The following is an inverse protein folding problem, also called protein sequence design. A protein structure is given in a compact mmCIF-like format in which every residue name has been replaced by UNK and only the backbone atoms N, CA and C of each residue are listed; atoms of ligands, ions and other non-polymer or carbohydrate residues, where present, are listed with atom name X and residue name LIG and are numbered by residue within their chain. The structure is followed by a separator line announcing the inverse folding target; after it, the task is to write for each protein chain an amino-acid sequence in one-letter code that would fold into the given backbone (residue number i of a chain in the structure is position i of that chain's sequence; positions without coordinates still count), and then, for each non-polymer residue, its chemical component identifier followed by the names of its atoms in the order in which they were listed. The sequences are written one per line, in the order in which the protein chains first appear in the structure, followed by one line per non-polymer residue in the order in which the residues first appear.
data_IF_587211225839
#
_entry.id   IF_587211225839
#
_cell.length_a   1.000
_cell.length_b   1.000
_cell.length_c   1.000
_cell.angle_alpha   90.00
_cell.angle_beta   90.00
_cell.angle_gamma   90.00
#
_symmetry.space_group_name_H-M   'P 1'
#
loop_
_entity.id
_entity.type
_entity.pdbx_description
1 polymer ?
#
# COMPACT_ATOMS: atom_id res chain seq x y z
N UNK A 1 11.20 -16.45 -9.30
CA UNK A 1 9.92 -15.45 -8.50
C UNK A 1 9.52 -14.48 -9.75
N UNK A 2 10.80 -13.79 -9.71
CA UNK A 2 10.35 -12.32 -10.68
C UNK A 2 9.92 -12.99 -11.88
N UNK A 3 10.63 -14.25 -12.90
CA UNK A 3 10.07 -14.23 -14.15
C UNK A 3 8.61 -14.80 -14.26
N UNK A 4 8.21 -14.96 -12.89
CA UNK A 4 6.56 -15.85 -12.53
C UNK A 4 5.56 -14.29 -12.38
N UNK A 5 6.26 -12.96 -12.46
CA UNK A 5 5.60 -12.10 -12.72
C UNK A 5 5.46 -11.10 -13.60
N UNK A 6 5.83 -11.70 -14.77
CA UNK A 6 6.41 -11.15 -15.97
C UNK A 6 4.75 -10.76 -17.08
N UNK A 7 4.73 -9.99 -17.97
CA UNK A 7 3.67 -9.57 -19.14
C UNK A 7 3.35 -11.09 -19.67
N UNK A 8 4.07 -11.90 -19.90
CA UNK A 8 4.32 -13.40 -20.66
C UNK A 8 3.39 -14.00 -20.16
N UNK A 9 3.45 -14.03 -18.63
CA UNK A 9 2.60 -15.07 -17.33
C UNK A 9 1.26 -14.52 -17.79
N UNK A 10 0.85 -12.94 -16.97
CA UNK A 10 0.19 -12.55 -17.30
C UNK A 10 -0.93 -13.15 -18.29
N UNK A 11 -0.63 -12.76 -19.73
CA UNK A 11 -1.27 -13.66 -21.13
C UNK A 11 -1.15 -14.29 -20.89
N UNK A 12 -0.08 -15.58 -20.84
CA UNK A 12 -0.86 -16.89 -20.62
C UNK A 12 -1.83 -17.30 -19.86
N UNK A 13 -1.90 -16.71 -19.05
CA UNK A 13 -3.06 -16.97 -17.49
C UNK A 13 -4.38 -16.40 -18.10
N UNK A 14 -4.34 -15.51 -18.59
CA UNK A 14 -5.54 -15.29 -19.85
C UNK A 14 -5.60 -15.99 -20.73
N UNK A 15 -4.73 -16.39 -21.91
CA UNK A 15 -5.30 -17.69 -22.67
C UNK A 15 -5.37 -18.97 -22.42
N UNK A 16 -4.97 -19.23 -21.22
CA UNK A 16 -5.58 -20.64 -20.58
C UNK A 16 -6.45 -20.42 -19.84
N UNK A 17 -7.68 -19.39 -19.92
CA UNK A 17 -9.01 -19.15 -19.67
C UNK A 17 -9.06 -19.02 -18.24
N UNK A 18 -7.66 -18.37 -17.63
CA UNK A 18 -7.86 -18.38 -16.05
C UNK A 18 -9.10 -17.28 -15.84
N UNK A 19 -9.73 -17.13 -14.62
CA UNK A 19 -10.34 -16.01 -14.14
C UNK A 19 -9.62 -14.97 -13.58
N UNK A 20 -9.60 -14.15 -14.43
CA UNK A 20 -8.24 -12.95 -13.95
C UNK A 20 -8.84 -11.72 -13.26
N UNK A 21 -8.86 -11.43 -11.84
CA UNK A 21 -9.15 -9.91 -11.49
C UNK A 21 -7.90 -8.74 -11.49
N UNK A 22 -8.00 -7.76 -11.84
CA UNK A 22 -6.95 -7.15 -11.95
C UNK A 22 -7.32 -5.72 -10.94
N UNK A 23 -6.18 -5.27 -10.30
CA UNK A 23 -6.66 -4.13 -9.17
C UNK A 23 -5.29 -2.87 -9.34
N UNK A 24 -5.87 -1.79 -9.63
CA UNK A 24 -5.09 -1.22 -9.97
C UNK A 24 -4.53 0.16 -9.00
N UNK A 25 -3.41 0.35 -8.59
CA UNK A 25 -3.55 1.61 -7.87
C UNK A 25 -3.27 3.33 -8.49
N UNK A 26 -3.92 3.78 -7.39
CA UNK A 26 -3.61 5.68 -7.75
C UNK A 26 -1.89 6.17 -8.52
N UNK A 27 -1.64 5.77 -7.76
CA UNK A 27 -0.08 6.08 -8.22
C UNK A 27 -0.11 5.72 -9.89
N UNK A 28 -0.63 4.41 -10.38
CA UNK A 28 0.11 3.74 -11.60
C UNK A 28 -1.07 4.52 -12.41
N UNK A 29 -2.33 4.84 -12.00
CA UNK A 29 -3.05 5.71 -12.84
C UNK A 29 -3.41 7.13 -13.08
N UNK A 30 -2.15 7.67 -12.07
CA UNK A 30 -1.33 8.63 -12.27
C UNK A 30 -0.33 8.78 -13.36
N UNK A 31 0.68 7.73 -13.14
CA UNK A 31 1.30 7.65 -14.30
C UNK A 31 0.74 7.48 -15.42
N UNK A 32 -0.18 6.75 -15.71
CA UNK A 32 -1.00 6.26 -17.16
C UNK A 32 -1.46 7.74 -17.43
N UNK A 33 -1.80 8.33 -16.74
CA UNK A 33 -2.55 9.70 -16.95
C UNK A 33 -1.72 10.76 -16.93
N UNK A 34 -0.83 11.20 -16.59
CA UNK A 34 0.58 12.22 -17.52
C UNK A 34 1.41 11.25 -18.82
N UNK A 35 1.36 10.25 -19.10
CA UNK A 35 1.86 9.66 -20.04
C UNK A 35 0.63 10.47 -21.14
N UNK A 36 -0.33 10.30 -20.82
CA UNK A 36 -1.15 9.96 -22.21
C UNK A 36 -1.88 11.16 -22.54
N UNK A 37 -1.94 12.13 -21.26
CA UNK A 37 -2.69 13.63 -21.07
C UNK A 37 -4.03 13.13 -21.19
N UNK A 38 -4.40 12.21 -20.39
CA UNK A 38 -5.73 12.51 -20.10
C UNK A 38 -5.83 12.29 -18.79
N UNK A 39 -7.18 12.92 -17.77
CA UNK A 39 -7.10 12.12 -16.64
C UNK A 39 -7.54 11.12 -15.74
N UNK A 40 -7.34 11.08 -14.43
CA UNK A 40 -6.88 9.58 -13.66
C UNK A 40 -8.46 8.99 -13.90
N UNK A 41 -9.08 9.46 -14.19
CA UNK A 41 -10.76 8.42 -14.24
C UNK A 41 -10.56 8.02 -15.30
N UNK A 42 -10.22 9.17 -16.33
CA UNK A 42 -10.60 8.53 -17.95
C UNK A 42 -9.05 7.03 -18.05
N UNK A 43 -7.93 7.31 -17.45
CA UNK A 43 -7.21 6.19 -17.45
C UNK A 43 -8.43 5.12 -16.91
N UNK A 44 -8.87 5.19 -15.95
CA UNK A 44 -9.31 3.78 -14.75
C UNK A 44 -10.44 3.53 -15.87
N UNK A 45 -10.91 4.29 -16.42
CA UNK A 45 -12.52 3.81 -17.47
C UNK A 45 -11.68 2.97 -18.66
N UNK A 46 -10.66 3.67 -19.31
CA UNK A 46 -10.04 3.04 -20.73
C UNK A 46 -8.93 1.49 -20.35
N UNK A 47 -8.41 2.09 -19.24
CA UNK A 47 -7.86 0.58 -18.73
C UNK A 47 -9.11 -0.65 -18.09
N UNK A 48 -9.86 -0.31 -17.79
CA UNK A 48 -10.89 -1.18 -17.51
C UNK A 48 -11.45 -1.75 -18.62
N UNK A 49 -11.98 -0.93 -20.31
CA UNK A 49 -11.74 -1.64 -21.43
C UNK A 49 -11.14 -2.65 -21.81
N UNK A 50 -10.16 -1.85 -21.85
CA UNK A 50 -8.54 -2.73 -21.97
C UNK A 50 -8.07 -3.73 -21.72
N UNK A 51 -8.51 -4.15 -20.40
CA UNK A 51 -8.11 -5.21 -19.45
C UNK A 51 -9.36 -6.29 -19.85
N UNK A 52 -10.53 -5.89 -19.81
CA UNK A 52 -11.98 -6.49 -20.27
C UNK A 52 -11.66 -7.12 -21.83
N UNK A 53 -11.16 -6.64 -22.62
CA UNK A 53 -11.08 -6.59 -24.14
C UNK A 53 -9.86 -7.68 -23.90
N UNK A 54 -9.19 -7.81 -23.15
CA UNK A 54 -7.81 -8.93 -22.69
C UNK A 54 -8.85 -10.27 -22.29
N UNK A 55 -9.77 -10.59 -21.79
CA UNK A 55 -10.32 -11.22 -20.74
C UNK A 55 -10.25 -11.15 -19.53
N UNK A 56 -10.02 -10.08 -18.93
CA UNK A 56 -10.32 -9.62 -17.72
C UNK A 56 -11.16 -9.65 -16.82
N UNK A 57 -11.60 -10.49 -16.34
CA UNK A 57 -12.84 -10.80 -15.22
C UNK A 57 -13.50 -9.24 -14.69
N UNK A 58 -12.67 -8.83 -14.02
CA UNK A 58 -12.93 -7.46 -13.12
C UNK A 58 -11.81 -6.47 -13.02
N UNK A 59 -11.74 -5.19 -12.75
CA UNK A 59 -11.02 -3.89 -12.79
C UNK A 59 -11.62 -3.20 -11.18
N UNK A 60 -10.69 -2.91 -10.94
CA UNK A 60 -10.93 -2.83 -9.45
C UNK A 60 -9.52 -1.65 -9.03
N UNK A 61 -10.02 -0.31 -8.25
CA UNK A 61 -9.37 0.39 -7.79
C UNK A 61 -8.61 0.30 -6.38
N UNK A 62 -7.01 0.53 -5.90
CA UNK A 62 -6.47 -0.28 -4.67
C UNK A 62 -7.07 1.01 -3.48
N UNK A 63 -7.42 2.14 -3.70
CA UNK A 63 -8.18 3.11 -2.69
C UNK A 63 -8.66 2.37 -1.70
N UNK A 64 -9.80 1.49 -1.60
CA UNK A 64 -10.21 1.20 -0.47
C UNK A 64 -10.11 0.43 -0.04
N UNK A 65 -9.33 -0.38 -0.29
CA UNK A 65 -7.78 -1.27 0.22
C UNK A 65 -6.72 -0.17 1.25
N UNK A 66 -6.61 0.95 0.57
CA UNK A 66 -5.64 1.84 1.28
C UNK A 66 -6.31 2.31 2.37
N UNK A 67 -7.70 2.66 2.50
CA UNK A 67 -8.30 3.28 3.32
C UNK A 67 -8.81 2.53 4.36
N UNK A 68 -8.98 1.03 4.34
CA UNK A 68 -8.95 -0.29 5.21
C UNK A 68 -7.35 -0.48 5.93
N UNK A 69 -6.55 -0.18 5.33
CA UNK A 69 -5.03 -0.20 5.49
C UNK A 69 -4.85 0.67 7.06
N UNK A 70 -5.32 1.78 6.54
CA UNK A 70 -5.43 3.61 7.05
C UNK A 70 -6.17 3.24 8.28
N UNK A 71 -7.49 2.26 8.58
CA UNK A 71 -8.25 1.67 9.78
C UNK A 71 -7.18 1.79 10.46
N UNK A 72 -6.89 -0.01 10.36
CA UNK A 72 -6.40 -0.75 10.92
C UNK A 72 -4.89 -0.33 11.06
N UNK A 73 -4.24 0.41 10.71
CA UNK A 73 -2.85 1.05 11.42
C UNK A 73 -3.04 2.46 12.05
N UNK A 74 -4.47 2.68 12.16
CA UNK A 74 -4.79 3.95 12.95
C UNK A 74 -4.87 3.35 14.56
N UNK A 75 -6.20 2.61 14.54
CA UNK A 75 -6.21 1.42 15.59
C UNK A 75 -4.92 0.70 16.45
N UNK A 76 -3.77 0.34 15.41
CA UNK A 76 -2.82 -0.26 16.23
C UNK A 76 -1.88 0.63 16.80
N UNK A 77 -1.89 1.84 15.81
CA UNK A 77 -1.14 3.20 16.74
C UNK A 77 -1.52 3.07 17.91
N UNK A 78 -2.99 3.54 18.27
CA UNK A 78 -3.67 3.87 19.31
C UNK A 78 -3.61 3.04 20.49
N UNK A 79 -3.85 1.83 20.20
CA UNK A 79 -3.06 0.41 21.09
C UNK A 79 -1.69 0.51 21.49
N UNK A 80 -0.87 -0.02 20.78
CA UNK A 80 0.43 0.74 20.99
C UNK A 80 0.87 1.96 22.26
N UNK A 81 0.50 3.24 21.53
CA UNK A 81 0.70 4.05 22.34
C UNK A 81 -0.15 4.25 23.77
N UNK A 82 -1.53 3.67 24.36
CA UNK A 82 -1.81 3.50 25.42
C UNK A 82 -1.48 2.70 26.21
N UNK A 83 -0.57 1.54 25.54
CA UNK A 83 0.37 0.54 25.99
C UNK A 83 1.29 1.12 26.77
N UNK A 84 2.33 2.11 25.86
CA UNK A 84 3.42 2.64 26.10
C UNK A 84 3.46 3.62 27.47
N UNK A 85 2.18 3.96 27.72
CA UNK A 85 1.92 4.76 28.77
C UNK A 85 1.39 4.10 30.17
N UNK A 86 1.22 3.01 30.03
CA UNK A 86 0.80 1.80 30.94
C UNK A 86 2.31 1.87 32.36
N UNK A 87 1.66 1.38 33.39
CA UNK A 87 2.62 1.35 34.22
C UNK A 87 2.98 -0.20 34.57
N UNK A 88 2.16 -1.20 33.90
CA UNK A 88 1.92 -2.60 33.63
C UNK A 88 3.23 -3.12 33.29
N UNK A 89 3.50 -4.29 33.25
CA UNK A 89 5.00 -5.37 32.79
C UNK A 89 5.17 -4.89 31.51
N UNK A 90 6.77 -4.66 31.34
CA UNK A 90 7.38 -4.16 30.51
C UNK A 90 7.60 -5.31 29.03
N UNK A 91 7.27 -6.53 29.38
CA UNK A 91 7.51 -7.46 28.83
C UNK A 91 7.12 -7.59 27.48
N UNK A 92 5.75 -7.52 27.38
CA UNK A 92 4.92 -7.82 26.64
C UNK A 92 4.32 -6.42 25.80
N UNK A 93 5.14 -5.24 26.20
CA UNK A 93 4.54 -4.29 25.13
C UNK A 93 5.18 -4.10 23.80
N UNK A 94 4.09 -3.63 22.39
CA UNK A 94 5.34 -3.65 21.48
C UNK A 94 5.36 -2.14 21.16
N UNK A 95 6.65 -1.89 21.38
CA UNK A 95 7.20 -0.48 21.40
C UNK A 95 7.24 0.47 20.64
N UNK A 96 7.54 1.85 20.90
CA UNK A 96 7.42 3.04 20.29
C UNK A 96 8.45 3.46 19.30
N UNK A 97 9.24 4.27 18.47
CA UNK A 97 8.20 4.50 17.17
C UNK A 97 7.43 3.17 16.77
N UNK A 98 6.16 3.20 16.19
CA UNK A 98 5.18 2.37 14.96
C UNK A 98 5.69 2.89 13.75
N UNK A 99 6.44 1.96 12.99
CA UNK A 99 6.89 2.39 11.72
C UNK A 99 5.80 1.67 10.40
N UNK A 100 5.71 2.62 9.90
CA UNK A 100 4.96 1.96 8.84
C UNK A 100 5.35 0.80 8.05
N UNK A 101 4.65 -0.39 7.06
CA UNK A 101 5.30 -1.46 6.95
C UNK A 101 5.16 -1.34 5.41
N UNK A 102 4.18 -0.47 4.77
CA UNK A 102 3.39 -0.60 3.34
C UNK A 102 4.95 -0.27 1.82
N UNK A 103 6.16 0.41 2.63
CA UNK A 103 6.79 0.01 1.41
C UNK A 103 7.95 -1.35 1.77
N UNK A 104 7.62 -2.02 0.57
CA UNK A 104 8.63 -3.69 0.31
C UNK A 104 9.89 -3.33 0.76
N UNK A 105 10.22 -2.14 -0.19
CA UNK A 105 11.79 -1.94 -0.06
C UNK A 105 12.50 -1.87 1.48
N UNK A 106 11.50 -1.31 2.50
CA UNK A 106 12.01 -0.47 3.53
C UNK A 106 11.94 -2.41 4.31
N UNK A 107 10.90 -2.95 4.27
CA UNK A 107 10.38 -4.38 4.54
C UNK A 107 11.75 -4.96 4.64
N UNK A 108 12.28 -5.50 3.17
CA UNK A 108 13.62 -6.22 2.77
C UNK A 108 14.77 -5.77 3.23
N UNK A 109 14.85 -4.70 3.34
CA UNK A 109 16.12 -3.66 4.51
C UNK A 109 16.24 -4.80 5.67
N UNK A 110 15.05 -4.13 6.32
CA UNK A 110 14.53 -4.68 7.64
C UNK A 110 15.19 -6.15 7.78
N UNK A 111 13.74 -7.08 7.06
CA UNK A 111 14.58 -8.10 7.53
C UNK A 111 15.67 -8.76 7.31
N UNK A 112 16.76 -8.40 5.97
CA UNK A 112 17.64 -9.25 5.42
C UNK A 112 19.07 -7.96 6.45
N UNK A 113 19.04 -6.88 6.70
CA UNK A 113 20.00 -6.29 7.08
C UNK A 113 19.94 -6.07 9.04
N UNK A 114 18.77 -5.59 9.55
CA UNK A 114 18.30 -4.95 10.44
C UNK A 114 18.06 -6.33 11.37
N UNK A 115 17.82 -7.04 11.17
CA UNK A 115 16.77 -8.56 11.92
C UNK A 115 16.23 -7.90 13.73
N UNK A 116 16.26 -8.52 14.07
CA UNK A 116 15.17 -8.29 15.50
C UNK A 116 14.99 -7.12 16.04
N UNK A 117 16.22 -5.98 16.13
CA UNK A 117 16.27 -5.00 16.58
C UNK A 117 15.03 -3.75 16.11
N UNK A 118 14.51 -3.92 15.23
CA UNK A 118 13.77 -3.00 14.42
C UNK A 118 12.40 -3.52 13.39
N UNK A 119 12.59 -4.92 13.81
CA UNK A 119 10.91 -5.48 13.58
C UNK A 119 10.04 -5.07 14.18
N UNK A 120 10.01 -5.56 15.60
CA UNK A 120 9.27 -4.70 16.80
C UNK A 120 8.65 -3.68 16.86
N UNK A 121 9.41 -2.82 15.96
CA UNK A 121 8.43 -1.41 15.54
C UNK A 121 7.53 -1.36 14.72
N UNK A 122 8.02 -2.31 13.65
CA UNK A 122 6.89 -2.31 12.59
C UNK A 122 5.48 -2.84 12.76
N UNK A 123 4.76 -1.72 12.07
CA UNK A 123 3.32 -2.17 11.56
C UNK A 123 3.05 -3.03 11.23
N UNK A 124 2.11 -4.19 12.39
CA UNK A 124 1.87 -5.79 11.53
C UNK A 124 0.72 -5.40 10.51
N UNK A 125 0.00 -4.48 10.33
CA UNK A 125 -1.05 -3.99 9.06
C UNK A 125 -0.01 -4.22 7.71
N UNK A 126 -0.72 -5.22 6.79
CA UNK A 126 -0.79 -5.13 5.18
C UNK A 126 -0.39 -3.60 4.49
N UNK A 127 0.17 -4.40 3.85
CA UNK A 127 0.13 -3.06 2.65
C UNK A 127 -1.28 -2.95 1.79
N UNK A 128 -1.82 -1.75 1.45
CA UNK A 128 -2.52 -1.99 0.49
C UNK A 128 -3.10 -2.59 -0.59
N UNK A 129 -1.60 -3.25 -1.18
CA UNK A 129 -1.78 -4.57 -2.43
C UNK A 129 -2.11 -5.61 -1.82
N UNK A 130 -1.23 -6.17 -0.49
CA UNK A 130 -1.96 -7.60 0.42
C UNK A 130 -3.65 -7.15 1.10
N UNK A 131 -3.63 -6.57 1.49
CA UNK A 131 -4.93 -5.97 2.20
C UNK A 131 -6.03 -6.07 0.72
N UNK A 132 -5.66 -5.44 -0.72
CA UNK A 132 -6.98 -5.92 -1.45
C UNK A 132 -7.05 -7.65 -2.26
N UNK A 133 -5.65 -7.92 -2.07
CA UNK A 133 -5.94 -9.42 -2.60
C UNK A 133 -6.27 -10.28 -0.97
N UNK A 134 -6.92 -9.53 -0.09
CA UNK A 134 -7.10 -10.92 0.86
C UNK A 134 -9.00 -10.64 0.84
N UNK A 135 -9.07 -8.95 0.07
CA UNK A 135 -10.42 -8.81 -0.12
C UNK A 135 -10.94 -9.52 -0.67
N UNK A 136 -10.06 -9.56 -2.19
CA UNK A 136 -10.35 -10.19 -3.42
C UNK A 136 -10.83 -11.86 -3.32
N UNK A 137 -9.77 -12.33 -2.66
CA UNK A 137 -9.82 -13.92 -2.33
C UNK A 137 -10.86 -14.50 -1.36
N UNK A 138 -11.03 -13.58 -0.44
CA UNK A 138 -11.87 -14.12 0.71
C UNK A 138 -13.21 -13.27 1.02
N UNK A 139 -14.03 -12.34 0.19
CA UNK A 139 -15.16 -11.44 0.18
C UNK A 139 -15.38 -11.23 -1.21
N UNK A 140 -14.85 -10.45 -1.98
CA UNK A 140 -14.76 -10.29 -3.41
C UNK A 140 -15.66 -11.94 -4.39
N UNK A 141 -14.69 -12.86 -4.21
CA UNK A 141 -14.72 -13.98 -4.87
C UNK A 141 -16.14 -14.96 -4.29
N UNK A 142 -16.76 -14.85 -3.04
CA UNK A 142 -17.88 -15.13 -2.65
C UNK A 142 -19.04 -14.52 -2.94
N UNK A 143 -18.79 -12.94 -3.28
CA UNK A 143 -19.96 -12.15 -3.91
C UNK A 143 -20.50 -12.16 -5.76
N UNK A 144 -19.01 -12.68 -6.10
CA UNK A 144 -19.22 -13.09 -7.40
C UNK A 144 -19.42 -14.76 -8.34
N UNK A 145 -19.50 -15.67 -6.50
CA UNK A 145 -19.69 -17.38 -7.33
C UNK A 145 -18.38 -17.73 -7.71
N UNK A 146 -17.52 -17.16 -6.86
CA UNK A 146 -15.81 -17.90 -7.78
C UNK A 146 -15.25 -18.70 -6.44
N UNK A 147 -14.43 -19.49 -7.04
CA UNK A 147 -13.74 -20.04 -6.08
C UNK A 147 -12.11 -19.65 -6.20
N UNK A 148 -11.89 -18.94 -5.03
CA UNK A 148 -10.68 -17.88 -4.56
C UNK A 148 -9.87 -18.63 -5.31
N UNK A 149 -9.42 -20.02 -5.16
CA UNK A 149 -8.18 -21.25 -5.91
C UNK A 149 -8.16 -20.57 -7.62
N UNK A 150 -9.31 -20.72 -7.92
CA UNK A 150 -9.22 -20.49 -9.54
C UNK A 150 -9.23 -18.84 -9.92
N UNK A 151 -8.95 -17.92 -9.06
CA UNK A 151 -9.18 -16.08 -9.21
C UNK A 151 -7.36 -15.72 -9.47
N UNK A 152 -6.70 -15.43 -10.44
CA UNK A 152 -5.61 -14.92 -10.72
C UNK A 152 -5.64 -13.77 -10.49
N UNK A 153 -5.55 -13.31 -8.96
CA UNK A 153 -5.30 -11.92 -9.02
C UNK A 153 -4.32 -11.36 -9.16
N UNK A 154 -4.32 -9.63 -10.28
CA UNK A 154 -2.81 -9.45 -10.30
C UNK A 154 -3.31 -7.99 -9.95
N UNK A 155 -1.97 -7.31 -9.67
CA UNK A 155 -2.31 -6.07 -9.19
C UNK A 155 -1.32 -5.36 -10.15
N UNK A 156 -1.33 -4.08 -10.12
CA UNK A 156 -0.91 -2.78 -11.19
C UNK A 156 -0.34 -1.73 -10.11
N UNK A 157 1.05 -1.39 -10.01
CA UNK A 157 1.43 -0.86 -8.75
C UNK A 157 3.00 -0.25 -9.48
N UNK A 158 3.40 1.03 -9.03
CA UNK A 158 4.57 2.14 -8.80
C UNK A 158 5.88 1.35 -9.05
N UNK A 159 6.22 -0.14 -8.56
CA UNK A 159 7.51 -0.27 -7.48
C UNK A 159 7.81 -1.81 -8.37
N UNK A 160 8.44 -2.05 -8.59
CA UNK A 160 8.74 -3.59 -8.90
C UNK A 160 8.98 -4.39 -7.38
N UNK A 161 9.46 -3.69 -6.25
CA UNK A 161 9.21 -4.38 -4.51
C UNK A 161 8.43 -4.81 -4.34
N UNK A 162 6.74 -4.30 -4.98
CA UNK A 162 5.90 -4.89 -4.77
C UNK A 162 5.72 -6.51 -5.66
N UNK A 163 6.48 -6.80 -6.22
CA UNK A 163 6.40 -8.12 -6.95
C UNK A 163 7.18 -8.90 -5.29
N UNK A 164 8.21 -8.88 -4.76
CA UNK A 164 9.07 -9.29 -3.97
C UNK A 164 7.90 -9.49 -3.07
N UNK A 165 6.77 -8.56 -2.46
CA UNK A 165 5.98 -8.67 -1.40
C UNK A 165 4.79 -9.67 -1.86
N UNK A 166 4.46 -9.87 -3.23
CA UNK A 166 3.66 -10.40 -3.55
C UNK A 166 3.93 -12.02 -3.13
N UNK A 167 4.98 -12.51 -3.36
CA UNK A 167 6.16 -13.52 -3.78
C UNK A 167 6.30 -14.26 -1.90
N UNK A 168 5.88 -13.41 -0.82
CA UNK A 168 5.99 -13.92 0.45
C UNK A 168 5.33 -15.02 0.62
N UNK A 169 5.44 -16.31 1.32
CA UNK A 169 5.04 -16.99 1.78
C UNK A 169 3.92 -17.08 2.84
N UNK A 170 4.12 -15.52 3.14
CA UNK A 170 3.24 -15.29 4.22
C UNK A 170 1.84 -14.68 3.91
N UNK A 171 1.76 -14.87 2.41
CA UNK A 171 0.72 -14.21 2.05
C UNK A 171 0.05 -15.60 0.91
N UNK A 172 0.30 -16.75 1.73
CA UNK A 172 -0.10 -17.90 0.97
C UNK A 172 -0.73 -18.56 2.01
N UNK A 173 -2.21 -18.68 1.80
CA UNK A 173 -2.79 -19.79 2.97
C UNK A 173 -2.65 -21.26 2.10
N UNK A 174 -3.04 -22.52 2.94
CA UNK A 174 -2.97 -23.97 2.38
C UNK A 174 -4.12 -24.03 3.04
N UNK A 175 -5.41 -24.48 2.39
CA UNK A 175 -6.58 -24.53 3.10
C UNK A 175 -6.86 -26.36 2.52
N UNK A 176 -7.21 -27.11 3.41
CA UNK A 176 -7.63 -28.41 3.24
C UNK A 176 -9.20 -28.23 3.42
N UNK A 177 -9.54 -29.22 2.46
CA UNK A 177 -10.74 -29.74 1.78
C UNK A 177 -10.97 -30.85 1.80
N UNK A 178 -11.22 -31.85 2.87
CA UNK A 178 -10.95 -33.26 2.74
C UNK A 178 -9.98 -33.56 2.59
N UNK A 179 -8.94 -34.51 1.60
CA UNK A 179 -8.06 -35.11 1.06
C UNK A 179 -7.14 -33.94 0.17
N UNK A 180 -7.92 -32.87 0.06
CA UNK A 180 -7.35 -31.59 -1.06
C UNK A 180 -6.68 -30.66 -0.63
N UNK A 181 -5.49 -30.51 -0.75
CA UNK A 181 -4.77 -29.22 0.04
C UNK A 181 -5.02 -27.88 -1.36
N UNK A 182 -5.51 -26.78 -0.68
CA UNK A 182 -5.43 -25.65 -1.86
C UNK A 182 -4.74 -24.80 -1.81
N UNK A 183 -4.18 -24.55 -2.25
CA UNK A 183 -3.16 -23.53 -2.47
C UNK A 183 -4.10 -21.69 -2.95
N UNK A 184 -4.26 -20.24 -1.73
CA UNK A 184 -4.55 -19.83 -2.06
C UNK A 184 -3.43 -18.85 -2.11
N UNK A 185 -2.49 -17.97 -2.99
CA UNK A 185 -2.08 -16.78 -2.89
C UNK A 185 -2.98 -15.35 -2.85
N UNK A 186 -2.82 -14.40 -1.89
CA UNK A 186 -3.53 -13.21 -2.17
C UNK A 186 -3.36 -12.30 -3.40
N UNK A 187 -1.89 -12.68 -4.00
CA UNK A 187 -1.89 -11.52 -5.01
C UNK A 187 -0.99 -12.59 -5.70
N UNK A 188 -1.54 -13.52 -7.34
CA UNK A 188 -0.75 -13.76 -7.68
C UNK A 188 0.52 -13.13 -8.63
N UNK A 189 0.01 -12.37 -8.97
CA UNK A 189 1.11 -11.42 -9.90
C UNK A 189 0.78 -10.26 -9.59
N UNK A 190 2.33 -9.16 -10.46
CA UNK A 190 2.44 -7.79 -9.83
C UNK A 190 2.88 -7.21 -11.18
N UNK A 191 2.18 -6.18 -12.31
CA UNK A 191 2.96 -5.44 -13.07
C UNK A 191 2.88 -4.01 -12.62
N UNK A 192 3.89 -3.93 -13.21
CA UNK A 192 4.07 -2.30 -13.26
C UNK A 192 3.57 -1.38 -14.12
N UNK A 193 2.98 0.10 -13.59
CA UNK A 193 2.94 0.92 -14.38
C UNK A 193 3.82 1.29 -15.98
N UNK A 194 4.99 0.35 -16.10
CA UNK A 194 5.76 0.66 -17.48
C UNK A 194 5.78 -0.38 -17.84
N UNK A 195 5.48 -1.84 -17.16
CA UNK A 195 4.98 -3.05 -17.68
C UNK A 195 3.55 -2.74 -18.63
N UNK A 196 3.04 -2.27 -17.86
CA UNK A 196 1.02 -1.88 -18.40
C UNK A 196 1.26 -0.93 -19.63
N UNK A 197 2.14 -0.21 -19.24
CA UNK A 197 2.17 1.06 -21.12
C UNK A 197 2.75 -0.33 -21.91
N UNK A 198 4.14 -0.98 -21.85
CA UNK A 198 4.16 -2.13 -22.86
C UNK A 198 3.72 -2.65 -23.43
N UNK A 199 2.83 -3.25 -22.16
CA UNK A 199 1.53 -4.43 -22.86
C UNK A 199 0.59 -3.48 -24.00
N UNK A 200 0.36 -2.44 -23.69
CA UNK A 200 -1.00 -1.48 -24.32
C UNK A 200 -0.05 -1.57 -25.75
N UNK A 201 1.57 -1.66 -25.71
CA UNK A 201 1.78 -0.70 -27.22
C UNK A 201 2.44 -2.33 -27.86
N UNK A 202 2.41 -3.72 -27.00
CA UNK A 202 2.61 -4.90 -27.95
C UNK A 202 1.08 -5.14 -28.24
N UNK A 203 -0.12 -4.85 -27.87
CA UNK A 203 -1.39 -4.94 -28.59
C UNK A 203 -1.71 -4.33 -29.36
N UNK A 204 -0.89 -2.74 -30.03
CA UNK A 204 -0.85 -1.80 -31.09
C UNK A 204 -1.99 -1.25 -30.75
N UNK A 205 -2.73 -0.82 -29.65
CA UNK A 205 -3.48 -0.16 -29.14
C UNK A 205 -3.42 1.47 -28.95
N UNK A 206 -4.19 2.28 -29.49
CA UNK A 206 -4.52 3.65 -29.04
C UNK A 206 -5.20 3.58 -27.95
N UNK A 207 -4.79 4.00 -26.89
CA UNK A 207 -5.16 3.88 -25.76
C UNK A 207 -6.03 5.26 -25.57
N UNK A 208 -6.07 6.38 -25.92
CA UNK A 208 -7.01 7.05 -26.01
C UNK A 208 -8.07 7.31 -26.08
N UNK A 209 -8.08 6.47 -27.71
CA UNK A 209 -9.06 6.33 -28.54
C UNK A 209 -10.22 5.61 -28.19
N UNK A 210 -9.66 4.56 -27.19
CA UNK A 210 -10.51 3.77 -26.91
C UNK A 210 -11.45 4.04 -26.42
N UNK A 211 -12.91 3.37 -26.41
CA UNK A 211 -13.85 3.51 -25.47
C UNK A 211 -14.09 3.76 -24.19
N UNK A 212 -14.41 4.19 -23.43
CA UNK A 212 -14.89 4.34 -21.86
C UNK A 212 -15.72 3.53 -21.38
N UNK A 213 -15.33 2.20 -20.72
CA UNK A 213 -16.34 1.54 -19.92
C UNK A 213 -16.34 1.98 -18.13
N UNK A 214 -17.42 1.83 -17.65
CA UNK A 214 -17.55 1.91 -16.33
C UNK A 214 -16.73 1.23 -15.24
N UNK A 215 -15.92 1.91 -14.86
CA UNK A 215 -15.02 0.56 -13.85
C UNK A 215 -15.94 0.23 -12.80
N UNK A 216 -15.61 -1.21 -12.43
CA UNK A 216 -16.38 -2.23 -11.80
C UNK A 216 -16.36 -2.06 -9.80
N UNK A 217 -17.63 -1.56 -9.46
CA UNK A 217 -17.76 -0.71 -8.43
C UNK A 217 -17.59 -1.41 -6.88
N UNK A 218 -17.81 -3.18 -7.31
CA UNK A 218 -17.38 -3.58 -5.78
C UNK A 218 -15.92 -3.00 -4.86
N UNK A 219 -15.13 -2.50 -5.27
CA UNK A 219 -14.43 -1.80 -4.81
C UNK A 219 -13.48 -0.97 -4.71
N UNK A 220 -14.15 -0.32 -6.48
CA UNK A 220 -13.84 1.03 -6.61
C UNK A 220 -15.04 2.07 -6.06
N UNK A 221 -14.37 3.30 -5.48
CA UNK A 221 -15.34 4.21 -4.65
C UNK A 221 -15.03 5.43 -5.37
N UNK A 222 -15.95 5.78 -6.46
CA UNK A 222 -16.09 6.95 -6.33
C UNK A 222 -17.55 7.67 -6.30
N UNK A 223 -17.93 8.75 -6.39
CA UNK A 223 -19.03 9.26 -6.67
C UNK A 223 -19.91 9.62 -8.33
N UNK A 224 -20.89 9.95 -8.13
CA UNK A 224 -21.73 9.47 -9.27
C UNK A 224 -20.79 10.70 -10.24
N UNK A 225 -20.24 11.77 -9.68
CA UNK A 225 -19.64 12.68 -11.13
C UNK A 225 -18.33 12.33 -11.17
N UNK A 226 -18.03 11.06 -10.64
CA UNK A 226 -16.48 10.56 -11.30
C UNK A 226 -15.29 10.78 -10.46
N UNK A 227 -15.83 11.56 -9.36
CA UNK A 227 -14.17 11.51 -8.63
C UNK A 227 -13.89 11.13 -7.70
N UNK A 228 -12.61 10.01 -7.60
CA UNK A 228 -12.17 8.77 -6.87
C UNK A 228 -12.12 9.63 -5.19
N UNK A 229 -12.48 9.05 -3.94
CA UNK A 229 -12.30 8.84 -2.98
C UNK A 229 -10.71 8.61 -2.62
N UNK A 230 -10.18 9.59 -2.02
CA UNK A 230 -9.09 9.50 -1.19
C UNK A 230 -8.59 9.77 -0.46
N UNK A 231 -7.44 9.79 0.10
CA UNK A 231 -6.67 10.82 1.11
C UNK A 231 -5.18 11.45 0.87
N UNK A 232 -5.08 12.22 1.12
CA UNK A 232 -3.60 13.43 0.87
C UNK A 232 -2.62 12.57 1.18
N UNK A 233 -1.44 12.83 0.39
CA UNK A 233 -0.66 12.11 0.49
C UNK A 233 -0.21 10.91 -0.72
N UNK A 234 0.84 10.99 -1.39
CA UNK A 234 0.93 9.91 -2.73
C UNK A 234 1.24 8.56 -2.11
N UNK A 235 1.86 8.47 -0.87
CA UNK A 235 2.97 7.58 -0.52
C UNK A 235 2.22 6.55 0.63
N UNK A 236 0.36 6.90 0.90
CA UNK A 236 -0.25 5.99 1.17
C UNK A 236 -0.82 7.01 2.61
N UNK A 237 -0.35 8.70 2.58
CA UNK A 237 -1.14 9.38 3.92
C UNK A 237 -1.34 9.10 5.65
N UNK A 238 -0.19 7.98 6.07
CA UNK A 238 -0.16 7.06 6.77
C UNK A 238 0.09 8.18 8.31
N UNK A 239 0.79 9.20 8.11
CA UNK A 239 1.50 10.32 8.81
C UNK A 239 -0.14 11.14 9.47
N UNK A 240 -0.26 11.44 8.35
CA UNK A 240 -1.02 12.50 8.34
C UNK A 240 -2.55 12.15 8.98
N UNK A 241 -3.05 10.75 8.01
CA UNK A 241 -4.45 9.98 8.64
C UNK A 241 -4.26 9.66 10.37
N UNK A 242 -3.39 9.01 10.87
CA UNK A 242 -3.02 8.42 12.58
C UNK A 242 -2.54 9.23 13.25
N UNK A 243 -2.01 10.74 12.60
CA UNK A 243 -2.11 12.03 13.90
C UNK A 243 -3.55 12.46 13.84
N UNK A 244 -3.80 12.78 13.13
CA UNK A 244 -5.59 13.13 13.29
C UNK A 244 -5.86 12.70 14.26
N UNK A 245 -6.44 11.27 13.66
CA UNK A 245 -6.62 10.41 14.41
C UNK A 245 -6.21 10.10 15.69
N UNK A 246 -5.14 10.39 16.37
CA UNK A 246 -4.38 9.60 17.45
C UNK A 246 -4.94 11.13 18.25
N UNK A 247 -4.86 12.52 17.75
CA UNK A 247 -5.11 13.92 18.44
C UNK A 247 -6.50 13.78 18.89
N UNK A 248 -7.69 13.29 18.06
CA UNK A 248 -8.71 12.81 18.61
C UNK A 248 -9.33 12.61 19.40
N UNK A 249 -8.53 10.76 19.46
CA UNK A 249 -9.27 10.09 20.27
C UNK A 249 -8.62 10.48 21.57
N UNK A 250 -6.99 10.54 21.20
CA UNK A 250 -5.73 10.51 23.23
C UNK A 250 -6.19 11.94 23.42
N UNK A 251 -6.56 12.82 23.16
CA UNK A 251 -5.94 13.73 23.37
C UNK A 251 -7.34 15.10 23.16
N UNK A 252 -8.71 14.62 22.37
CA UNK A 252 -9.56 15.18 22.29
C UNK A 252 -9.90 16.56 21.60
N UNK A 253 -8.43 16.54 20.20
CA UNK A 253 -8.31 17.52 19.72
C UNK A 253 -8.52 17.15 18.33
N UNK A 254 -9.30 18.19 17.86
CA UNK A 254 -9.67 17.75 16.08
C UNK A 254 -8.67 18.94 15.69
N UNK A 255 -7.52 18.78 14.56
CA UNK A 255 -7.02 18.94 13.83
C UNK A 255 -7.39 19.09 12.02
N UNK A 256 -8.54 20.36 11.74
CA UNK A 256 -8.55 20.81 10.61
C UNK A 256 -7.64 21.47 9.60
N UNK A 257 -8.08 21.22 8.26
CA UNK A 257 -7.20 21.48 7.47
C UNK A 257 -6.04 20.99 7.23
N UNK A 258 -4.73 21.60 6.26
CA UNK A 258 -3.55 20.87 6.18
C UNK A 258 -2.73 20.93 7.25
N UNK A 259 -1.90 19.73 7.47
CA UNK A 259 -0.83 19.21 8.44
C UNK A 259 0.03 20.11 8.33
N UNK A 260 0.85 21.22 9.11
CA UNK A 260 1.97 22.00 8.86
C UNK A 260 3.17 21.16 9.21
N UNK A 261 3.55 20.26 8.25
CA UNK A 261 4.91 19.42 8.09
C UNK A 261 6.29 19.99 7.73
N UNK A 262 6.65 20.42 9.25
CA UNK A 262 8.14 21.27 8.60
C UNK A 262 9.10 20.49 8.24
N UNK A 263 9.89 21.12 7.22
CA UNK A 263 11.00 20.64 6.60
C UNK A 263 12.09 20.32 7.73
N UNK A 264 12.74 19.08 8.23
CA UNK A 264 13.96 19.19 9.14
C UNK A 264 15.17 19.10 7.82
N UNK A 265 14.47 18.77 6.86
CA UNK A 265 16.09 19.07 6.08
C UNK A 265 16.42 19.65 4.56
N UNK A 266 15.33 18.53 4.27
CA UNK A 266 14.42 18.52 2.85
C UNK A 266 12.84 18.07 3.08
N UNK A 267 12.68 18.12 1.87
CA UNK A 267 11.04 17.50 1.43
C UNK A 267 10.82 16.02 2.13
N UNK A 268 11.87 15.42 2.04
CA UNK A 268 11.74 14.06 2.30
C UNK A 268 12.29 13.42 3.64
N UNK A 269 12.18 14.68 4.01
CA UNK A 269 12.27 14.71 5.74
C UNK A 269 11.61 15.46 6.37
N UNK A 270 10.19 15.27 6.79
CA UNK A 270 9.77 16.34 7.01
C UNK A 270 8.73 15.23 8.52
N UNK A 271 8.32 16.30 9.56
CA UNK A 271 8.10 16.11 10.76
C UNK A 271 6.83 16.89 11.35
N UNK A 272 5.53 16.84 12.07
CA UNK A 272 4.44 17.56 12.30
C UNK A 272 4.76 16.55 13.92
N UNK A 273 3.82 17.76 14.84
CA UNK A 273 3.88 17.58 16.31
C UNK A 273 2.42 18.47 17.17
N UNK A 274 2.35 17.68 17.89
CA UNK A 274 1.15 18.29 18.71
C UNK A 274 1.99 18.33 20.15
N UNK A 275 1.47 19.59 20.39
CA UNK A 275 2.01 20.12 21.77
C UNK A 275 1.16 20.51 22.32
N UNK A 276 1.02 19.79 23.70
CA UNK A 276 -0.01 19.75 25.13
C UNK A 276 0.23 20.06 25.95
N UNK A 277 -0.33 21.34 26.35
CA UNK A 277 0.22 21.83 27.79
C UNK A 277 1.76 22.54 28.17
N UNK A 278 2.17 22.69 27.08
CA UNK A 278 3.78 22.50 26.44
C UNK A 278 4.63 21.90 26.68
N UNK A 279 3.94 20.84 26.19
CA UNK A 279 4.52 19.17 26.44
C UNK A 279 4.45 18.63 25.02
N UNK A 280 5.07 18.10 24.02
CA UNK A 280 5.17 17.18 22.68
C UNK A 280 4.12 15.93 23.10
N UNK A 281 3.33 15.67 22.62
CA UNK A 281 2.70 14.64 23.22
C UNK A 281 2.23 13.79 21.87
N UNK A 282 2.68 14.39 20.63
CA UNK A 282 2.98 13.56 19.63
C UNK A 282 3.83 14.31 18.65
N UNK A 283 4.91 13.27 17.83
CA UNK A 283 5.62 13.29 17.23
C UNK A 283 5.79 12.43 15.94
N UNK A 284 5.44 12.97 14.64
CA UNK A 284 5.41 12.19 13.73
C UNK A 284 6.39 12.75 12.64
N UNK A 285 7.01 11.78 12.15
CA UNK A 285 8.08 12.20 10.73
C UNK A 285 7.67 11.14 9.57
N UNK A 286 8.15 11.65 8.40
CA UNK A 286 7.76 11.40 6.72
C UNK A 286 9.22 11.01 6.69
N UNK A 287 9.67 9.81 6.59
CA UNK A 287 11.19 9.98 6.05
C UNK A 287 11.06 8.72 4.84
N UNK A 288 11.61 9.34 3.70
CA UNK A 288 11.59 9.18 2.35
C UNK A 288 13.06 9.07 1.79
N UNK A 289 13.29 7.90 1.14
CA UNK A 289 14.66 8.06 0.60
C UNK A 289 15.51 7.03 1.52
N UNK A 290 16.51 5.96 1.02
CA UNK A 290 17.51 5.12 1.88
C UNK A 290 18.15 6.04 2.77
N UNK A 291 18.82 6.58 2.56
CA UNK A 291 19.60 7.93 3.62
C UNK A 291 19.43 8.23 4.42
N UNK A 292 17.75 8.79 4.41
CA UNK A 292 17.31 9.01 5.75
C UNK A 292 16.70 8.12 6.47
N UNK A 293 16.30 6.78 5.91
CA UNK A 293 15.98 5.64 6.29
C UNK A 293 17.07 5.33 6.94
N UNK A 294 18.22 5.22 6.96
CA UNK A 294 19.64 5.00 7.54
C UNK A 294 19.72 5.96 8.84
N UNK A 295 19.46 6.97 8.56
CA UNK A 295 19.68 8.32 10.04
C UNK A 295 19.21 7.55 11.17
N UNK A 296 17.22 7.80 10.81
CA UNK A 296 16.59 6.99 11.49
C UNK A 296 16.93 5.91 12.23
N UNK A 297 17.32 4.12 11.72
CA UNK A 297 17.88 3.35 12.16
C UNK A 297 19.10 2.86 13.01
N UNK A 298 19.50 3.93 12.51
CA UNK A 298 21.23 4.62 13.89
C UNK A 298 20.00 4.67 14.81
N UNK A 299 19.05 5.96 15.23
CA UNK A 299 18.58 6.74 16.07
C UNK A 299 17.72 6.03 16.59
N UNK A 300 17.17 4.69 15.94
CA UNK A 300 16.60 3.38 16.87
C UNK A 300 17.45 2.61 18.12
N UNK A 301 18.45 2.21 16.86
CA UNK A 301 19.50 1.31 17.39
C UNK A 301 20.66 1.51 18.69
N UNK A 302 20.46 3.17 18.84
CA UNK A 302 20.55 3.82 19.90
C UNK A 302 20.10 4.09 21.01
N UNK A 303 18.54 3.96 20.92
CA UNK A 303 17.31 4.26 22.02
C UNK A 303 17.09 6.12 21.74
N UNK A 304 17.96 6.75 21.06
CA UNK A 304 17.37 8.68 20.58
C UNK A 304 16.39 8.74 19.85
N UNK A 305 15.71 7.84 19.35
CA UNK A 305 14.22 8.15 18.53
C UNK A 305 13.55 8.68 19.22
N UNK A 306 12.90 9.79 19.33
CA UNK A 306 12.11 10.50 19.79
C UNK A 306 10.53 11.14 19.18
N UNK A 307 10.57 9.73 17.91
CA UNK A 307 9.01 9.87 17.32
C UNK A 307 7.81 9.07 17.82
N UNK A 308 7.37 9.11 18.08
CA UNK A 308 6.29 8.22 18.05
C UNK A 308 5.60 7.11 16.65
N UNK A 309 5.68 8.31 15.88
CA UNK A 309 5.52 7.15 14.37
C UNK A 309 5.80 7.68 13.49
N UNK A 310 6.27 6.84 12.36
CA UNK A 310 7.21 6.70 11.04
C UNK A 310 6.87 6.42 9.86
N UNK A 311 6.72 7.36 9.52
CA UNK A 311 6.51 7.13 7.88
C UNK A 311 7.52 6.34 6.87
N UNK A 312 7.59 5.66 6.62
CA UNK A 312 8.97 5.17 5.83
C UNK A 312 8.68 5.12 4.55
N UNK A 313 9.36 5.50 3.44
CA UNK A 313 9.41 5.11 2.31
C UNK A 313 11.00 4.58 1.64
N UNK A 314 11.19 4.04 0.95
CA UNK A 314 13.12 3.51 0.38
C UNK A 314 13.28 4.70 -0.48
N UNK A 315 12.09 5.01 -1.60
CA UNK A 315 12.15 5.85 -2.38
C UNK A 315 12.54 7.38 -2.24
N UNK A 316 12.99 8.25 -2.45
CA UNK A 316 12.81 9.95 -2.65
C UNK A 316 11.46 10.36 -3.18
N UNK A 317 11.15 11.02 -2.99
CA UNK A 317 9.31 10.97 -3.04
C UNK A 317 8.65 10.32 -3.04
N UNK A 318 9.08 9.39 -2.24
CA UNK A 318 8.01 8.14 -1.97
C UNK A 318 7.26 7.59 -3.10
N UNK A 319 5.89 7.17 -3.42
CA UNK A 319 5.96 6.19 -4.61
C UNK A 319 5.62 6.61 -5.90
N UNK A 320 5.11 7.94 -5.85
CA UNK A 320 5.36 8.56 -7.33
C UNK A 320 7.08 8.25 -7.99
N UNK A 321 7.83 7.95 -7.26
CA UNK A 321 9.17 7.84 -7.53
C UNK A 321 9.40 6.44 -7.69
N UNK A 322 8.76 5.54 -7.62
CA UNK A 322 8.57 3.90 -7.63
C UNK A 322 9.48 3.79 -9.11
N UNK A 323 10.50 2.53 -8.96
CA UNK A 323 11.20 2.06 -9.73
C UNK A 323 10.37 1.24 -10.93
N UNK A 324 8.93 1.02 -10.76
CA UNK A 324 8.22 0.68 -12.28
C UNK A 324 7.43 1.67 -12.23
N UNK A 325 7.65 3.05 -11.90
CA UNK A 325 6.91 4.31 -13.04
C UNK A 325 7.58 4.45 -14.74
N UNK A 326 6.47 5.01 -15.02
CA UNK A 326 7.11 5.16 -16.55
C UNK A 326 7.48 6.36 -16.16
N UNK A 327 9.25 6.02 -17.37
CA UNK A 327 10.32 6.50 -17.36
C UNK A 327 10.21 8.21 -17.91
N UNK A 328 10.41 9.37 -17.16
CA UNK A 328 10.85 10.71 -18.28
C UNK A 328 10.64 10.19 -19.31
N UNK A 329 10.12 10.89 -20.11
CA UNK A 329 10.16 11.26 -21.61
C UNK A 329 11.51 12.17 -21.70
N UNK A 330 12.54 11.83 -23.40
CA UNK A 330 13.79 12.74 -23.67
C UNK A 330 13.33 14.42 -23.17
N UNK A 331 14.19 14.47 -22.07
CA UNK A 331 14.45 15.99 -22.00
C UNK A 331 13.48 16.34 -21.20
N UNK A 332 12.78 15.42 -20.78
CA UNK A 332 12.24 15.62 -18.94
C UNK A 332 12.94 15.25 -17.84
N UNK A 333 13.03 16.20 -16.88
CA UNK A 333 13.75 15.97 -15.22
C UNK A 333 12.81 14.98 -14.95
N UNK A 334 13.42 14.13 -14.36
CA UNK A 334 12.63 12.96 -12.83
C UNK A 334 12.01 14.18 -12.06
N UNK A 335 12.41 15.38 -11.76
CA UNK A 335 11.68 16.27 -10.57
C UNK A 335 10.29 16.75 -11.18
N UNK A 336 10.36 17.05 -12.23
CA UNK A 336 9.03 17.96 -13.28
C UNK A 336 8.49 16.15 -13.51
N UNK A 337 9.18 15.38 -13.80
CA UNK A 337 7.61 14.24 -13.85
C UNK A 337 7.47 14.13 -12.42
N UNK A 338 8.44 13.84 -11.90
CA UNK A 338 6.80 13.71 -10.12
C UNK A 338 6.38 14.77 -9.76
N UNK A 339 6.11 16.16 -10.01
CA UNK A 339 5.24 17.52 -10.31
C UNK A 339 4.01 17.27 -10.72
N UNK A 340 4.01 16.96 -11.67
CA UNK A 340 3.22 16.22 -12.71
C UNK A 340 1.91 15.47 -12.01
N UNK A 341 3.07 14.11 -11.47
CA UNK A 341 2.33 12.86 -11.22
C UNK A 341 1.58 13.25 -9.72
N UNK A 342 2.08 14.19 -9.05
CA UNK A 342 1.43 14.54 -8.03
C UNK A 342 0.27 15.50 -7.98
N UNK A 343 0.15 16.33 -9.20
CA UNK A 343 -0.94 16.62 -9.47
C UNK A 343 -1.97 15.82 -9.91
N UNK A 344 -1.52 14.97 -10.94
CA UNK A 344 -2.41 13.84 -11.49
C UNK A 344 -3.25 13.17 -10.30
N UNK A 345 -2.11 12.81 -9.55
CA UNK A 345 -2.60 11.97 -8.12
C UNK A 345 -3.64 12.56 -7.58
N UNK A 346 -3.94 13.59 -7.74
CA UNK A 346 -4.99 14.47 -6.68
C UNK A 346 -6.63 15.05 -7.62
N UNK A 347 -5.67 14.95 -8.81
CA UNK A 347 -6.65 15.26 -10.24
C UNK A 347 -8.40 14.33 -9.75
N UNK A 348 -9.17 15.12 -9.70
CA UNK A 348 -10.31 14.66 -9.88
C UNK A 348 -10.79 13.39 -8.48
N UNK A 349 -10.29 13.60 -7.25
CA UNK A 349 -10.06 13.24 -6.25
C UNK A 349 -10.70 13.89 -5.10
N UNK A 350 -11.78 13.53 -4.41
CA UNK A 350 -12.45 13.64 -3.14
C UNK A 350 -11.39 13.12 -2.07
N UNK A 351 -11.08 14.32 -1.37
CA UNK A 351 -10.47 13.71 0.06
C UNK A 351 -11.52 13.73 0.71
N UNK A 352 -11.65 12.57 1.23
CA UNK A 352 -12.51 12.14 2.28
C UNK A 352 -11.64 11.14 4.04
N UNK A 353 -12.68 11.63 4.85
CA UNK A 353 -11.84 10.87 6.21
C UNK A 353 -12.46 9.03 5.78
N UNK A 354 -11.13 8.29 5.91
CA UNK A 354 -11.48 6.69 5.95
C UNK A 354 -12.30 6.48 6.35
N UNK A 355 -12.87 6.67 7.69
CA UNK A 355 -13.98 5.90 8.40
C UNK A 355 -15.03 6.34 7.85
N UNK A 356 -15.17 7.15 7.05
CA UNK A 356 -16.89 7.24 6.59
C UNK A 356 -16.64 6.68 4.59
N UNK A 357 -15.54 5.96 4.22
CA UNK A 357 -15.84 5.28 3.14
C UNK A 357 -16.93 4.14 3.65
N UNK A 358 -18.27 4.25 2.89
CA UNK A 358 -19.22 3.47 2.45
C UNK A 358 -18.98 2.22 2.35
N UNK A 359 -17.92 1.81 1.68
CA UNK A 359 -17.74 0.46 1.12
C UNK A 359 -16.60 -0.19 2.42
N UNK A 360 -16.14 0.76 3.45
CA UNK A 360 -14.84 0.09 4.03
C UNK A 360 -16.15 -0.48 5.18
N UNK A 361 -16.86 0.82 5.79
CA UNK A 361 -17.81 0.12 6.49
C UNK A 361 -18.47 -1.37 5.86
N UNK A 362 -19.29 -1.25 4.98
CA UNK A 362 -19.40 -2.89 5.09
C UNK A 362 -18.64 -3.85 4.68
N UNK A 363 -17.75 -3.97 4.38
CA UNK A 363 -15.86 -4.85 4.58
C UNK A 363 -16.48 -5.10 5.98
N UNK A 364 -15.94 -4.20 6.70
CA UNK A 364 -16.43 -4.48 8.10
C UNK A 364 -17.74 -5.20 9.15
N UNK A 365 -19.28 -4.80 8.71
CA UNK A 365 -19.94 -4.91 8.93
C UNK A 365 -20.48 -6.69 8.36
N UNK A 366 -19.75 -6.80 7.39
CA UNK A 366 -20.02 -8.35 6.47
C UNK A 366 -18.94 -9.12 6.72
N UNK A 367 -17.91 -8.80 6.94
CA UNK A 367 -16.54 -9.65 7.04
C UNK A 367 -15.69 -9.58 8.22
N UNK A 368 -15.52 -8.21 8.26
CA UNK A 368 -14.00 -8.35 8.74
C UNK A 368 -14.46 -7.55 10.74
N UNK A 369 -15.81 -7.61 11.16
CA UNK A 369 -16.42 -7.02 12.44
C UNK A 369 -16.13 -5.30 12.30
N UNK A 370 -15.15 -5.23 13.52
CA UNK A 370 -14.00 -3.60 13.76
C UNK A 370 -12.92 -3.59 13.24
N UNK A 371 -12.24 -3.02 13.47
CA UNK A 371 -10.55 -2.74 13.46
C UNK A 371 -10.13 -2.91 14.74
N UNK A 372 -8.97 -3.87 14.27
CA UNK A 372 -8.30 -4.20 15.40
C UNK A 372 -9.14 -5.77 15.86
N UNK A 373 -10.24 -6.01 15.27
CA UNK A 373 -10.94 -7.97 15.89
C UNK A 373 -10.20 -8.60 15.46
N UNK A 374 -9.77 -10.08 15.64
CA UNK A 374 -9.30 -11.25 15.32
C UNK A 374 -9.52 -11.51 14.03
N UNK A 375 -10.65 -11.32 13.46
CA UNK A 375 -11.09 -11.77 12.10
C UNK A 375 -10.27 -10.59 11.06
N UNK A 376 -10.61 -9.16 11.36
CA UNK A 376 -9.24 -8.29 10.96
C UNK A 376 -7.75 -8.55 11.52
N UNK A 377 -7.25 -8.65 12.44
CA UNK A 377 -5.84 -9.06 12.59
C UNK A 377 -5.66 -10.52 11.85
N UNK A 378 -6.46 -11.70 11.62
CA UNK A 378 -6.25 -12.70 10.61
C UNK A 378 -6.11 -12.48 9.19
N UNK A 379 -6.59 -11.30 8.52
CA UNK A 379 -6.69 -11.48 7.13
C UNK A 379 -5.87 -10.05 6.85
N UNK A 380 -5.68 -8.96 7.55
CA UNK A 380 -5.22 -7.90 7.66
C UNK A 380 -3.78 -7.19 8.26
N UNK A 381 -3.22 -8.66 9.14
CA UNK A 381 -2.47 -8.21 9.53
C UNK A 381 -1.33 -9.54 8.68
N UNK A 382 0.02 -8.83 9.44
CA UNK A 382 1.32 -9.98 9.12
C UNK A 382 2.33 -10.04 10.12
N UNK A 383 3.50 -10.72 10.13
CA UNK A 383 4.65 -10.75 10.95
C UNK A 383 5.85 -10.96 10.11
N UNK A 384 6.73 -10.43 10.45
CA UNK A 384 8.03 -9.84 9.57
C UNK A 384 9.53 -10.58 10.43
N UNK A 385 9.78 -11.31 9.94
CA UNK A 385 11.36 -12.41 10.50
C UNK A 385 12.29 -11.97 9.17
N UNK A 386 13.36 -12.13 10.48
CA UNK A 386 15.29 -11.83 10.10
C UNK A 386 15.21 -13.36 8.78
N UNK A 387 15.48 -12.67 7.62
CA UNK A 387 16.11 -13.83 6.87
C UNK A 387 17.29 -14.45 7.95
N UNK A 388 17.41 -16.10 7.76
CA UNK A 388 18.59 -16.53 7.91
C UNK A 388 19.25 -16.77 6.81
N UNK A 389 20.56 -16.08 7.10
CA UNK A 389 22.06 -15.46 5.95
C UNK A 389 22.41 -17.24 6.47
N UNK A 390 22.50 -17.90 5.11
CA UNK A 390 22.83 -18.92 5.28
C UNK A 390 24.32 -19.01 6.16
N UNK A 391 25.21 -19.92 6.79
CA UNK A 391 26.71 -19.87 7.85
C UNK A 391 27.39 -19.79 6.45
N UNK A 392 27.51 -20.29 5.14
CA UNK A 392 28.28 -19.96 4.20
C UNK A 392 28.65 -18.50 3.50
N UNK A 393 27.67 -17.84 4.20
CA UNK A 393 27.41 -16.43 3.76
C UNK A 393 28.21 -15.54 5.23
N UNK A 394 27.73 -15.75 6.00
CA UNK A 394 28.94 -15.58 7.36
C UNK A 394 30.44 -15.55 7.36
N UNK A 395 30.50 -16.77 6.80
CA UNK A 395 32.16 -17.27 6.93
C UNK A 395 33.03 -16.38 5.69
N UNK A 396 32.26 -15.36 5.39
CA UNK A 396 32.62 -14.28 3.96
C UNK A 396 32.67 -13.01 4.81
N UNK A 397 32.01 -12.94 6.02
CA UNK A 397 32.73 -11.64 6.19
C UNK A 397 33.38 -11.63 7.96
N UNK A 398 33.97 -12.71 8.05
CA UNK A 398 35.04 -12.62 9.14
C UNK A 398 36.53 -12.80 7.82
#
# INVERSE_FOLDING_TARGET
MLEKQSLDEFLSNIDKGKTVIVSLSPQSRASLAVHFGITPIQVLKKITTFFKFLGVKAVFDTSCSRDLTLLESCNEFITRYQQSQSIDDKSSKLPLPMVASACPGWICYAEKQLGSFVLPYISSVKSPQQTIGAIVKHHVCQSLGLRKEDVYHVTVMPCYDKKLEASRDDFVSVESQGENHMKVTEVDSVLTSGEVLELIQLKAVDFKALEEAPPDRLLTNFNEEGYLYGVHGSSGGYAGTIFRHAAKILFGREVDGPLNFKNIRHSDFQEVTLEMEGKTVLRFALCYGFRNLQNIVRKLKVGKCDYHFLEIMACPSGCLNGGGQIKPKPGQSPKDLIQLLETAYMENVLVAEPFENPIVKGLYDKWLNHPGSEKAKRHLHTEYHPVVKSITSQLHDW
#
